data_IF_775310722426
#
_entry.id   IF_775310722426
#
_cell.length_a   1.000
_cell.length_b   1.000
_cell.length_c   1.000
_cell.angle_alpha   90.00
_cell.angle_beta   90.00
_cell.angle_gamma   90.00
#
_symmetry.space_group_name_H-M   'P 1'
#
loop_
_entity.id
_entity.type
_entity.pdbx_description
1 polymer ?
#
# COMPACT_ATOMS: atom_id res chain seq x y z
N UNK A 1 21.25 7.14 12.28
CA UNK A 1 21.41 8.52 12.04
C UNK A 1 19.84 9.00 11.32
N UNK A 2 20.24 8.05 9.79
CA UNK A 2 19.13 7.82 8.48
C UNK A 2 17.70 7.04 9.38
N UNK A 3 18.36 5.75 9.72
CA UNK A 3 17.48 5.24 9.75
C UNK A 3 15.68 5.28 11.03
N UNK A 4 15.75 6.08 12.06
CA UNK A 4 14.98 6.80 13.33
C UNK A 4 13.99 7.09 12.00
N UNK A 5 13.85 8.20 10.98
CA UNK A 5 13.04 8.51 10.35
C UNK A 5 11.93 7.49 9.67
N UNK A 6 12.54 6.66 9.58
CA UNK A 6 11.23 5.41 8.98
C UNK A 6 10.01 5.12 9.94
N UNK A 7 10.70 4.88 11.21
CA UNK A 7 10.01 4.82 12.50
C UNK A 7 9.75 3.17 12.63
N UNK A 8 8.99 2.92 13.50
CA UNK A 8 8.82 2.03 14.27
C UNK A 8 7.37 1.62 14.50
N UNK A 9 6.69 0.11 14.08
CA UNK A 9 5.50 0.50 14.13
C UNK A 9 4.88 -1.47 14.52
N UNK A 10 3.53 -1.57 14.94
CA UNK A 10 3.05 -2.91 14.56
C UNK A 10 3.20 -3.75 13.65
N UNK A 11 3.59 -4.73 12.85
CA UNK A 11 3.44 -5.48 12.02
C UNK A 11 2.11 -5.63 11.67
N UNK A 12 1.76 -5.82 10.35
CA UNK A 12 0.28 -6.12 9.46
C UNK A 12 0.69 -7.16 8.30
N UNK A 13 -0.32 -8.70 8.60
CA UNK A 13 -0.98 -8.75 10.39
C UNK A 13 -0.63 -8.33 11.09
N UNK A 14 -1.58 -8.43 11.99
CA UNK A 14 -0.95 -8.02 14.16
C UNK A 14 -0.28 -9.38 14.59
N UNK A 15 0.68 -9.53 14.90
CA UNK A 15 1.18 -10.85 15.51
C UNK A 15 1.69 -10.78 16.76
N UNK A 16 1.99 -11.82 17.62
CA UNK A 16 2.75 -12.07 18.41
C UNK A 16 4.40 -12.73 17.95
N UNK A 17 5.33 -12.24 18.85
CA UNK A 17 6.37 -12.72 18.94
C UNK A 17 6.72 -13.65 19.78
N UNK A 18 7.82 -14.51 19.96
CA UNK A 18 8.26 -15.88 20.88
C UNK A 18 8.01 -15.28 22.14
N UNK A 19 8.00 -14.35 22.49
CA UNK A 19 7.36 -13.73 24.36
C UNK A 19 6.49 -13.74 24.21
N UNK A 20 5.82 -13.42 23.79
CA UNK A 20 3.89 -13.43 23.47
C UNK A 20 3.90 -11.82 23.42
N UNK A 21 5.07 -10.93 23.05
CA UNK A 21 4.91 -9.22 22.86
C UNK A 21 3.59 -9.38 21.69
N UNK A 22 3.70 -8.39 20.90
CA UNK A 22 2.86 -7.72 19.56
C UNK A 22 4.52 -7.49 18.80
N UNK A 23 4.45 -8.43 18.27
CA UNK A 23 5.85 -8.40 16.76
C UNK A 23 5.10 -6.53 16.17
N UNK A 24 6.64 -6.17 16.24
CA UNK A 24 6.94 -5.07 15.35
C UNK A 24 7.89 -4.70 14.40
N UNK A 25 6.96 -4.20 13.50
CA UNK A 25 8.33 -3.94 12.16
C UNK A 25 9.07 -2.88 12.09
N UNK A 26 9.87 -2.78 11.54
CA UNK A 26 11.07 -1.34 11.58
C UNK A 26 11.68 -1.05 10.88
N UNK A 27 11.55 0.21 10.46
CA UNK A 27 12.29 1.26 9.49
C UNK A 27 11.69 0.55 7.88
N UNK A 28 12.43 0.17 7.51
CA UNK A 28 12.39 -0.65 5.58
C UNK A 28 11.28 -1.74 6.13
N UNK A 29 10.60 -2.21 6.83
CA UNK A 29 9.66 -3.04 7.44
C UNK A 29 8.89 -2.51 7.47
N UNK A 30 8.75 -1.73 8.03
CA UNK A 30 6.79 -0.76 8.60
C UNK A 30 6.66 0.00 7.07
N UNK A 31 7.69 0.62 6.44
CA UNK A 31 7.36 1.34 4.89
C UNK A 31 6.92 0.38 4.12
N UNK A 32 7.43 -0.91 3.85
CA UNK A 32 6.34 -2.14 3.11
C UNK A 32 5.31 -2.71 3.37
N UNK A 33 5.10 -2.76 4.83
CA UNK A 33 3.86 -2.79 5.34
C UNK A 33 3.20 -1.97 5.10
N UNK A 34 3.54 -0.37 5.66
CA UNK A 34 2.37 0.46 5.19
C UNK A 34 1.72 0.76 3.65
N UNK A 35 3.11 0.78 2.56
CA UNK A 35 2.64 0.21 0.98
C UNK A 35 1.35 -0.87 1.01
N UNK A 36 1.71 -1.56 1.60
CA UNK A 36 0.76 -2.77 1.35
C UNK A 36 -0.67 -2.45 2.16
N UNK A 37 -0.45 -1.85 2.94
CA UNK A 37 -2.06 -1.51 3.63
C UNK A 37 -2.71 -0.26 2.99
N UNK A 38 -2.07 0.61 2.11
CA UNK A 38 -2.58 1.66 1.61
C UNK A 38 -3.06 0.68 0.15
N UNK A 39 -2.31 0.15 -0.19
CA UNK A 39 -2.81 -0.67 -1.65
C UNK A 39 -3.98 -1.54 -1.60
N UNK A 40 -3.92 -2.39 -0.07
CA UNK A 40 -4.92 -3.70 0.34
C UNK A 40 -6.23 -2.94 0.75
N UNK A 41 -6.23 -1.30 0.88
CA UNK A 41 -7.52 -0.77 1.57
C UNK A 41 -8.36 -0.13 0.34
N UNK A 42 -9.42 -0.20 0.26
CA UNK A 42 -10.42 0.21 -0.86
C UNK A 42 -11.00 1.63 0.05
N UNK A 43 -10.89 2.62 -0.93
CA UNK A 43 -11.37 3.76 -0.26
C UNK A 43 -12.94 3.96 -0.06
N UNK A 44 -13.01 4.51 1.42
CA UNK A 44 -14.55 4.25 1.87
C UNK A 44 -14.55 3.08 3.29
N UNK A 45 -13.75 2.40 3.12
CA UNK A 45 -13.56 1.50 4.10
C UNK A 45 -13.44 1.81 5.60
N UNK A 46 -12.37 3.15 5.38
CA UNK A 46 -11.67 3.63 7.29
C UNK A 46 -12.89 4.65 7.24
N UNK A 47 -13.46 4.14 8.43
CA UNK A 47 -14.65 5.08 8.61
C UNK A 47 -14.48 7.11 9.01
N UNK A 48 -13.32 7.23 9.20
CA UNK A 48 -13.05 8.71 9.48
C UNK A 48 -11.88 9.20 8.49
N UNK A 49 -11.97 8.45 7.89
CA UNK A 49 -10.75 8.61 6.59
C UNK A 49 -11.25 8.05 5.39
N UNK A 50 -12.44 8.25 4.48
CA UNK A 50 -12.55 7.91 3.65
C UNK A 50 -12.32 7.77 2.29
N UNK A 51 -10.95 8.85 2.25
CA UNK A 51 -10.21 9.08 1.18
C UNK A 51 -9.16 8.29 1.08
N UNK A 52 -8.47 7.42 2.24
CA UNK A 52 -7.39 6.85 2.35
C UNK A 52 -7.86 5.56 1.76
N UNK A 53 -6.67 5.19 0.92
CA UNK A 53 -6.60 3.85 0.11
C UNK A 53 -6.23 3.82 -1.28
N UNK A 54 -6.72 3.17 -1.86
CA UNK A 54 -6.06 3.11 -3.58
C UNK A 54 -7.57 2.87 -4.05
N UNK A 55 -7.66 3.54 -5.71
CA UNK A 55 -8.64 3.28 -6.70
C UNK A 55 -8.87 2.35 -7.06
N UNK A 56 -7.82 1.09 -7.44
CA UNK A 56 -7.51 -0.02 -8.16
C UNK A 56 -8.70 -0.90 -8.09
N UNK A 57 -9.09 -0.87 -5.98
CA UNK A 57 -10.47 -1.74 -5.77
C UNK A 57 -11.61 -1.35 -7.09
N UNK A 58 -11.80 -0.32 -7.67
CA UNK A 58 -12.91 -0.16 -8.68
C UNK A 58 -12.74 -0.83 -9.71
N UNK A 59 -11.55 -1.46 -10.31
CA UNK A 59 -11.32 -1.58 -11.66
C UNK A 59 -11.36 -3.61 -11.24
N UNK A 60 -11.70 -4.33 -10.35
CA UNK A 60 -11.99 -5.40 -10.51
C UNK A 60 -12.61 -6.22 -11.64
N UNK A 61 -13.57 -5.50 -12.37
CA UNK A 61 -14.45 -5.74 -13.28
C UNK A 61 -14.25 -4.94 -14.65
N UNK A 62 -13.49 -4.05 -14.69
CA UNK A 62 -12.80 -3.82 -16.25
C UNK A 62 -12.33 -4.92 -16.76
N UNK A 63 -12.17 -4.14 -18.04
CA UNK A 63 -11.73 -5.19 -19.45
C UNK A 63 -10.46 -5.09 -18.99
N UNK A 64 -9.38 -6.68 -19.38
CA UNK A 64 -8.13 -6.77 -18.77
C UNK A 64 -6.99 -6.42 -20.42
N UNK A 65 -7.17 -4.95 -20.18
CA UNK A 65 -7.26 -4.13 -21.27
C UNK A 65 -5.97 -3.07 -20.87
N UNK A 66 -4.83 -2.88 -21.83
CA UNK A 66 -4.24 -1.84 -21.80
C UNK A 66 -4.28 -0.69 -20.98
N UNK A 67 -5.78 0.15 -21.37
CA UNK A 67 -6.38 0.94 -20.70
C UNK A 67 -6.65 0.92 -19.35
N UNK A 68 -7.14 -0.04 -19.04
CA UNK A 68 -7.65 -0.54 -17.86
C UNK A 68 -6.09 -0.01 -17.02
N UNK A 69 -5.20 -0.94 -17.56
CA UNK A 69 -3.43 -1.42 -16.72
C UNK A 69 -2.78 0.09 -17.01
N UNK A 70 -2.88 1.08 -17.43
CA UNK A 70 -2.76 2.42 -17.40
C UNK A 70 -3.84 3.11 -16.16
N UNK A 71 -4.34 2.88 -16.29
CA UNK A 71 -5.39 3.73 -15.07
C UNK A 71 -5.15 3.13 -13.86
N UNK A 72 -4.66 1.72 -13.48
CA UNK A 72 -4.36 0.99 -12.10
C UNK A 72 -2.91 1.38 -12.07
N UNK A 73 -2.08 1.47 -13.13
CA UNK A 73 -0.82 2.45 -12.70
C UNK A 73 -1.00 3.74 -12.25
N UNK A 74 -1.62 4.63 -12.65
CA UNK A 74 -2.27 5.87 -12.06
C UNK A 74 -2.69 5.81 -10.79
N UNK A 75 -3.55 5.04 -10.95
CA UNK A 75 -4.21 4.95 -9.39
C UNK A 75 -3.50 4.85 -8.17
N UNK A 76 -2.76 3.63 -8.42
CA UNK A 76 -1.65 3.02 -7.66
C UNK A 76 -0.41 4.08 -7.17
N UNK A 77 0.26 4.65 -8.54
CA UNK A 77 1.03 5.71 -8.12
C UNK A 77 0.20 7.12 -7.68
N UNK A 78 -0.42 7.40 -7.89
CA UNK A 78 -1.70 8.63 -6.45
C UNK A 78 -1.39 8.26 -5.29
N UNK A 79 -2.28 6.84 -5.06
CA UNK A 79 -2.09 6.71 -4.09
C UNK A 79 -1.13 6.89 -3.19
N UNK A 80 0.07 6.42 -3.49
CA UNK A 80 1.62 5.76 -2.77
C UNK A 80 2.38 7.51 -2.49
N UNK A 81 1.82 8.40 -4.04
CA UNK A 81 2.27 10.19 -3.37
C UNK A 81 1.46 10.39 -2.22
N UNK A 82 -0.03 10.22 -2.30
CA UNK A 82 -0.68 10.82 -1.25
C UNK A 82 -0.67 10.38 0.47
N UNK A 83 -0.44 9.04 0.14
CA UNK A 83 -0.36 8.31 1.67
C UNK A 83 0.97 8.19 2.22
N UNK A 84 2.32 7.86 1.42
CA UNK A 84 3.40 7.48 1.97
C UNK A 84 4.44 8.15 1.29
N UNK A 85 4.19 9.64 2.32
CA UNK A 85 5.97 10.63 2.26
C UNK A 85 6.90 10.13 2.14
N UNK A 86 7.18 8.85 2.79
CA UNK A 86 8.34 8.42 2.92
C UNK A 86 9.54 7.69 2.19
N UNK A 87 8.40 7.43 0.66
CA UNK A 87 9.37 7.11 -0.43
C UNK A 87 9.05 7.86 -1.57
N UNK A 88 9.94 7.75 -2.22
CA UNK A 88 9.93 8.28 -3.98
C UNK A 88 9.44 7.42 -4.59
N UNK A 89 8.05 7.71 -5.37
CA UNK A 89 7.83 6.39 -6.17
C UNK A 89 8.34 6.54 -7.41
N UNK A 90 9.32 6.06 -8.20
CA UNK A 90 9.99 6.15 -9.10
C UNK A 90 9.79 5.15 -10.48
N UNK A 91 9.11 4.50 -10.32
CA UNK A 91 8.04 3.21 -11.24
C UNK A 91 7.09 2.43 -10.52
N UNK A 92 5.97 2.24 -11.85
CA UNK A 92 4.94 0.95 -11.64
C UNK A 92 4.64 0.52 -12.40
N UNK A 93 4.64 -1.00 -12.26
CA UNK A 93 4.59 -1.36 -14.11
C UNK A 93 3.52 -2.45 -13.12
N UNK A 94 2.27 -2.84 -14.29
CA UNK A 94 1.18 -4.05 -14.13
C UNK A 94 1.11 -3.98 -15.00
N UNK A 95 1.16 -5.39 -15.34
CA UNK A 95 1.13 -6.52 -16.83
C UNK A 95 -0.13 -7.54 -16.64
N UNK A 96 -1.38 -7.56 -17.36
CA UNK A 96 -2.36 -8.16 -17.58
C UNK A 96 -1.86 -9.52 -17.93
N UNK A 97 -2.35 -10.51 -17.09
CA UNK A 97 -2.03 -11.72 -16.96
C UNK A 97 -2.73 -12.13 -18.52
N UNK A 98 -1.76 -12.88 -19.12
CA UNK A 98 -2.37 -13.37 -20.52
C UNK A 98 -3.54 -14.45 -20.63
N UNK A 99 -3.65 -15.25 -19.21
CA UNK A 99 -4.81 -15.95 -19.67
C UNK A 99 -6.46 -15.44 -19.49
#
# INVERSE_FOLDING_TARGET
MEIDFLGVGWTLPVQLDENAQIKVARYEDVVCQSIWMILSTAKGERVMRPDFGCDIHEKVFSPNSLGTVGQIVSDVQDALIEWEPRIDVLDVDAIPDPN
#
